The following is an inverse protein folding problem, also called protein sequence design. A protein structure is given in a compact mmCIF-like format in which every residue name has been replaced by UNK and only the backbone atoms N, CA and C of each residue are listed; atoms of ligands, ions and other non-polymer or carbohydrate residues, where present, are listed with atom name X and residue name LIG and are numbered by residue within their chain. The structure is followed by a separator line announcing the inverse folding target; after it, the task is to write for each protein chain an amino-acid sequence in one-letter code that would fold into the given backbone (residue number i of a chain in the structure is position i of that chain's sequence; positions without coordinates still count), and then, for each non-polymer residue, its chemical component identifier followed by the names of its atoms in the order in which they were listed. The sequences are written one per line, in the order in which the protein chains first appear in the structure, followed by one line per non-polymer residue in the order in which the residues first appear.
data_IF_672829582425
#
_entry.id   IF_672829582425
#
_cell.length_a   1.000
_cell.length_b   1.000
_cell.length_c   1.000
_cell.angle_alpha   90.00
_cell.angle_beta   90.00
_cell.angle_gamma   90.00
#
_symmetry.space_group_name_H-M   'P 1'
#
loop_
_entity.id
_entity.type
_entity.pdbx_description
1 polymer ?
#
# COMPACT_ATOMS: atom_id res chain seq x y z
N UNK A 1 -9.32 -2.73 -3.46
CA UNK A 1 -8.53 -4.11 -3.88
C UNK A 1 -7.59 -3.79 -4.76
N UNK A 2 -8.25 -3.57 -6.05
CA UNK A 2 -7.13 -3.72 -7.71
C UNK A 2 -5.96 -2.56 -7.10
N UNK A 3 -5.80 -1.36 -6.88
CA UNK A 3 -4.98 -0.71 -6.67
C UNK A 3 -4.30 -1.19 -5.82
N UNK A 4 -4.80 -1.84 -4.46
CA UNK A 4 -3.58 -2.55 -3.55
C UNK A 4 -2.83 -4.00 -4.16
N UNK A 5 -3.16 -4.51 -4.89
CA UNK A 5 -2.95 -5.39 -5.56
C UNK A 5 -1.96 -5.45 -6.60
N UNK A 6 -2.86 -4.24 -7.22
CA UNK A 6 -1.38 -3.62 -8.36
C UNK A 6 -0.03 -2.94 -7.86
N UNK A 7 -0.06 -2.56 -6.80
CA UNK A 7 1.41 -2.19 -6.14
C UNK A 7 1.45 -2.62 -5.45
N UNK A 8 1.06 -3.60 -4.97
CA UNK A 8 2.06 -5.56 -4.53
C UNK A 8 2.77 -6.22 -5.61
N UNK A 9 2.11 -6.24 -6.62
CA UNK A 9 2.82 -6.92 -7.66
C UNK A 9 2.39 -6.80 -8.97
N UNK A 10 3.33 -6.24 -9.83
CA UNK A 10 2.71 -5.56 -11.26
C UNK A 10 3.19 -7.33 -12.31
N UNK A 11 2.91 -8.25 -11.81
CA UNK A 11 2.94 -9.23 -12.67
C UNK A 11 1.67 -10.54 -11.85
N UNK A 12 1.13 -11.19 -12.43
CA UNK A 12 0.65 -12.76 -11.62
C UNK A 12 1.71 -13.55 -10.72
N UNK A 13 2.56 -13.79 -11.36
CA UNK A 13 3.94 -14.15 -10.45
C UNK A 13 5.10 -13.70 -10.67
N UNK A 14 5.75 -13.83 -9.53
CA UNK A 14 6.85 -13.39 -9.34
C UNK A 14 7.93 -14.34 -8.66
N UNK A 15 9.18 -14.54 -8.79
CA UNK A 15 9.37 -15.69 -8.71
C UNK A 15 11.14 -14.99 -8.49
N UNK A 16 11.60 -15.25 -7.13
CA UNK A 16 13.25 -15.15 -6.89
C UNK A 16 13.46 -15.92 -5.56
N UNK A 17 14.47 -15.32 -5.03
CA UNK A 17 14.99 -16.25 -3.97
C UNK A 17 14.41 -15.47 -2.38
N UNK A 18 14.54 -15.80 -1.22
CA UNK A 18 13.53 -15.42 -0.25
C UNK A 18 14.62 -14.05 0.37
N UNK A 19 16.01 -13.84 -0.24
CA UNK A 19 16.76 -12.70 0.29
C UNK A 19 15.96 -11.06 -0.61
N UNK A 20 15.68 -11.51 -2.09
CA UNK A 20 15.58 -10.65 -3.12
C UNK A 20 14.04 -10.18 -1.96
N UNK A 21 13.15 -10.81 -1.85
CA UNK A 21 11.83 -10.50 -1.23
C UNK A 21 11.48 -9.64 0.35
N UNK A 22 12.80 -10.09 0.79
CA UNK A 22 13.21 -9.79 2.11
C UNK A 22 14.39 -8.34 1.90
N UNK A 23 14.41 -7.53 0.92
CA UNK A 23 15.65 -6.90 0.44
C UNK A 23 16.94 -6.97 1.57
N UNK A 24 17.13 -8.60 1.01
CA UNK A 24 18.89 -8.63 1.99
C UNK A 24 19.94 -8.31 0.64
N UNK A 25 20.99 -7.79 1.04
CA UNK A 25 21.80 -8.27 0.29
C UNK A 25 22.27 -9.43 -0.25
N UNK A 26 22.44 -10.40 -1.52
CA UNK A 26 22.82 -11.81 -1.97
C UNK A 26 23.50 -11.16 -3.10
N UNK A 27 24.79 -12.70 -3.26
CA UNK A 27 25.43 -12.39 -4.45
C UNK A 27 24.96 -12.95 -5.77
N UNK A 28 24.07 -14.08 -5.44
CA UNK A 28 23.47 -14.72 -6.73
C UNK A 28 21.85 -14.83 -5.93
N UNK A 29 20.74 -14.44 -7.23
CA UNK A 29 19.54 -14.93 -6.96
C UNK A 29 18.93 -15.79 -7.61
N UNK A 30 17.64 -15.47 -8.79
CA UNK A 30 17.74 -16.86 -9.56
C UNK A 30 18.45 -17.07 -10.11
N UNK A 31 18.76 -18.27 -10.78
CA UNK A 31 19.76 -18.46 -11.94
C UNK A 31 18.73 -19.06 -13.05
N UNK A 32 19.40 -19.12 -14.26
CA UNK A 32 18.84 -19.06 -15.71
C UNK A 32 18.66 -20.35 -16.16
N UNK A 33 18.85 -21.48 -15.01
CA UNK A 33 18.24 -23.27 -15.44
C UNK A 33 16.88 -23.19 -14.69
N UNK A 34 17.04 -22.28 -13.24
CA UNK A 34 15.39 -22.07 -12.82
C UNK A 34 14.35 -21.43 -13.17
N UNK A 35 14.87 -20.44 -13.82
CA UNK A 35 13.86 -19.89 -14.70
C UNK A 35 13.12 -20.77 -16.22
N UNK A 36 14.38 -21.07 -17.07
CA UNK A 36 14.23 -22.02 -17.61
C UNK A 36 12.86 -23.16 -17.21
N UNK A 37 13.23 -23.55 -16.26
CA UNK A 37 12.52 -24.96 -15.17
C UNK A 37 11.47 -24.35 -15.30
N UNK A 38 11.08 -23.60 -14.65
CA UNK A 38 9.40 -22.63 -14.36
C UNK A 38 8.95 -22.41 -15.52
N UNK A 39 9.47 -21.77 -16.66
CA UNK A 39 8.93 -21.30 -18.24
C UNK A 39 8.49 -22.46 -18.99
N UNK A 40 9.21 -23.89 -18.79
CA UNK A 40 8.49 -25.24 -19.17
C UNK A 40 7.66 -25.71 -18.74
N UNK A 41 7.12 -24.97 -17.43
CA UNK A 41 5.83 -25.81 -16.72
C UNK A 41 4.99 -24.99 -15.88
N UNK A 42 4.98 -23.89 -16.93
CA UNK A 42 4.03 -22.58 -16.66
C UNK A 42 3.59 -22.20 -18.23
N UNK A 43 2.47 -21.84 -17.91
CA UNK A 43 1.87 -21.74 -19.25
C UNK A 43 1.73 -19.76 -19.18
N UNK A 44 2.52 -19.03 -19.70
CA UNK A 44 2.58 -17.41 -19.69
C UNK A 44 2.16 -16.89 -21.10
N UNK A 45 1.92 -15.83 -20.65
CA UNK A 45 1.23 -14.74 -22.13
C UNK A 45 2.42 -13.32 -22.40
N UNK A 46 2.98 -13.83 -20.71
CA UNK A 46 4.10 -12.04 -20.88
C UNK A 46 5.20 -13.06 -19.78
N UNK A 47 6.32 -12.71 -20.37
CA UNK A 47 7.19 -13.41 -19.62
C UNK A 47 8.37 -12.36 -19.34
N UNK A 48 9.32 -12.32 -18.37
CA UNK A 48 10.46 -12.14 -18.35
C UNK A 48 11.38 -11.73 -17.16
N UNK A 49 12.44 -11.52 -17.29
CA UNK A 49 13.44 -11.51 -16.42
C UNK A 49 14.17 -9.85 -16.24
N UNK A 50 14.34 -9.78 -14.75
CA UNK A 50 15.15 -8.60 -14.06
C UNK A 50 16.08 -8.97 -13.53
N UNK A 51 17.15 -8.04 -13.69
CA UNK A 51 18.48 -8.33 -13.62
C UNK A 51 18.88 -7.11 -12.76
N UNK A 52 20.10 -7.92 -11.49
CA UNK A 52 21.11 -6.82 -10.60
C UNK A 52 22.18 -6.58 -11.75
N UNK A 53 22.98 -5.58 -11.65
CA UNK A 53 24.26 -5.03 -12.40
C UNK A 53 25.00 -5.50 -11.10
N UNK A 54 26.05 -6.16 -10.87
CA UNK A 54 27.00 -6.71 -9.92
C UNK A 54 28.23 -6.15 -10.26
N UNK A 55 28.23 -5.06 -10.79
CA UNK A 55 29.31 -4.23 -10.34
C UNK A 55 29.07 -2.82 -9.72
N UNK A 56 30.76 -2.44 -9.37
CA UNK A 56 30.47 -0.80 -8.84
C UNK A 56 30.18 -0.32 -9.58
N UNK A 57 29.40 0.64 -9.54
CA UNK A 57 28.47 1.60 -10.73
C UNK A 57 28.12 2.71 -10.13
N UNK A 58 28.56 3.79 -10.50
CA UNK A 58 28.09 5.42 -9.68
C UNK A 58 27.79 6.17 -10.78
N UNK A 59 26.64 6.66 -10.48
CA UNK A 59 26.26 8.10 -11.40
C UNK A 59 26.69 9.03 -10.94
N UNK A 60 26.95 10.05 -11.98
CA UNK A 60 27.31 11.88 -11.92
C UNK A 60 26.73 12.65 -11.84
N UNK A 61 25.82 13.31 -10.85
CA UNK A 61 25.02 14.12 -10.40
C UNK A 61 25.29 15.77 -9.53
N UNK A 62 24.24 16.48 -9.38
CA UNK A 62 24.61 17.45 -9.07
C UNK A 62 24.59 17.68 -7.77
N UNK A 63 25.42 17.77 -6.54
CA UNK A 63 25.55 18.01 -5.18
C UNK A 63 24.38 18.32 -4.51
N UNK A 64 23.57 19.52 -5.18
CA UNK A 64 21.79 19.67 -4.56
C UNK A 64 20.97 18.30 -4.54
N UNK A 65 21.03 18.00 -5.68
CA UNK A 65 20.11 16.80 -5.47
C UNK A 65 21.00 15.39 -4.91
N UNK A 66 21.78 15.18 -4.84
CA UNK A 66 22.53 14.09 -3.79
C UNK A 66 22.00 14.29 -2.38
N UNK A 67 22.64 15.70 -2.24
CA UNK A 67 22.13 16.33 -0.38
C UNK A 67 20.64 16.53 -0.10
N UNK A 68 19.68 16.89 -1.02
CA UNK A 68 18.17 16.45 -0.75
C UNK A 68 17.80 15.23 -0.68
N UNK A 69 18.36 14.32 -0.86
CA UNK A 69 18.35 12.68 -0.66
C UNK A 69 19.10 12.09 0.73
N UNK A 70 20.52 12.58 0.62
CA UNK A 70 21.07 11.81 2.13
C UNK A 70 20.04 13.10 3.26
N UNK A 71 19.74 14.13 2.82
CA UNK A 71 19.02 14.74 4.34
C UNK A 71 17.85 14.04 5.08
N UNK A 72 16.98 13.05 4.08
CA UNK A 72 16.08 12.08 4.64
C UNK A 72 16.50 11.20 5.91
N UNK A 73 18.26 10.97 5.72
CA UNK A 73 18.66 10.43 6.66
C UNK A 73 19.98 10.14 7.79
N UNK A 74 20.69 11.96 7.39
CA UNK A 74 21.46 12.36 8.43
C UNK A 74 21.65 13.85 8.61
N UNK A 75 22.07 14.37 9.32
CA UNK A 75 22.20 15.99 10.42
C UNK A 75 23.17 16.51 9.20
N UNK A 76 22.49 17.97 9.33
CA UNK A 76 23.57 18.59 8.26
C UNK A 76 25.20 18.55 8.33
N UNK A 77 25.34 18.36 9.51
CA UNK A 77 26.88 18.16 10.14
C UNK A 77 27.46 17.13 9.05
N UNK A 78 26.85 15.84 9.66
CA UNK A 78 27.20 14.67 8.55
C UNK A 78 26.87 14.36 7.72
N UNK A 79 26.01 15.54 6.82
CA UNK A 79 25.67 15.49 5.23
C UNK A 79 27.02 16.51 4.51
N UNK A 80 27.31 17.57 5.16
CA UNK A 80 28.65 18.54 4.97
C UNK A 80 29.89 17.53 5.03
N UNK A 81 29.84 16.53 6.24
CA UNK A 81 31.65 15.80 6.11
C UNK A 81 31.46 14.45 5.17
N UNK A 82 30.18 14.03 4.78
CA UNK A 82 29.69 13.04 3.45
C UNK A 82 30.21 13.86 2.44
N UNK A 83 29.60 14.86 1.77
CA UNK A 83 29.89 15.32 0.56
C UNK A 83 31.51 15.78 0.46
N UNK A 84 31.86 16.13 1.55
CA UNK A 84 33.69 16.53 1.26
C UNK A 84 34.55 15.81 1.04
N UNK A 85 34.18 14.35 1.57
CA UNK A 85 34.42 13.17 1.08
C UNK A 85 34.10 12.27 -0.27
N UNK A 86 33.57 12.59 -1.26
CA UNK A 86 32.88 12.33 -2.20
C UNK A 86 33.62 12.71 -3.15
N UNK A 87 34.01 11.82 -4.53
CA UNK A 87 34.26 12.38 -5.51
C UNK A 87 33.45 13.40 -6.31
N UNK A 88 34.24 14.89 -6.57
CA UNK A 88 33.90 15.87 -7.42
C UNK A 88 34.11 16.03 -9.04
N UNK A 89 33.66 16.14 -9.49
CA UNK A 89 33.93 16.98 -11.02
C UNK A 89 33.26 18.14 -10.94
N UNK A 90 33.73 19.35 -11.09
CA UNK A 90 33.51 20.64 -10.93
C UNK A 90 32.08 20.82 -10.18
N UNK A 91 30.73 20.88 -10.37
CA UNK A 91 29.73 20.81 -9.30
C UNK A 91 28.56 19.44 -9.16
N UNK A 92 29.41 18.19 -9.99
CA UNK A 92 29.05 17.14 -10.09
C UNK A 92 29.89 16.09 -8.70
N UNK A 93 28.85 15.31 -8.55
CA UNK A 93 29.27 14.57 -7.28
C UNK A 93 29.02 13.21 -7.78
N UNK A 94 29.90 12.28 -7.02
CA UNK A 94 29.86 10.54 -7.11
C UNK A 94 28.77 9.99 -6.86
N UNK A 95 27.43 9.80 -6.63
CA UNK A 95 26.73 9.41 -6.18
C UNK A 95 25.98 7.68 -6.22
N UNK A 96 26.21 7.00 -5.57
CA UNK A 96 25.81 5.62 -5.78
C UNK A 96 24.65 5.17 -6.58
N UNK A 97 24.46 3.97 -7.28
CA UNK A 97 23.24 4.62 -8.25
C UNK A 97 22.63 2.85 -8.29
N UNK A 98 21.81 2.55 -7.95
CA UNK A 98 21.05 1.23 -8.67
C UNK A 98 20.96 1.35 -10.49
N UNK A 99 20.69 0.48 -11.04
CA UNK A 99 20.90 -0.40 -12.41
C UNK A 99 20.19 -1.10 -12.34
N UNK A 100 18.38 -1.16 -12.83
CA UNK A 100 17.68 -2.16 -12.79
C UNK A 100 17.26 -2.71 -14.30
N UNK A 101 18.22 -3.86 -14.96
CA UNK A 101 18.32 -4.45 -15.91
C UNK A 101 16.77 -4.73 -16.50
N UNK A 102 16.51 -4.59 -17.43
CA UNK A 102 14.93 -5.27 -17.60
C UNK A 102 15.03 -6.18 -19.04
N UNK A 103 14.55 -7.39 -19.08
CA UNK A 103 13.77 -8.03 -20.31
C UNK A 103 13.13 -6.77 -21.41
N UNK A 104 13.21 -6.85 -22.58
CA UNK A 104 12.03 -5.75 -23.47
C UNK A 104 10.99 -6.08 -22.98
N UNK A 105 10.41 -7.40 -22.97
CA UNK A 105 9.21 -7.45 -22.42
C UNK A 105 8.70 -6.74 -21.32
N UNK A 106 9.31 -6.49 -20.86
CA UNK A 106 9.29 -6.10 -19.16
C UNK A 106 8.55 -4.26 -19.08
N UNK A 107 9.18 -3.96 -20.19
CA UNK A 107 8.79 -2.17 -20.63
C UNK A 107 7.47 -1.93 -20.36
N UNK A 108 6.73 -3.03 -20.87
CA UNK A 108 4.88 -2.61 -20.77
C UNK A 108 4.58 -2.52 -19.28
N UNK A 109 5.48 -2.87 -18.49
CA UNK A 109 5.32 -3.21 -16.77
C UNK A 109 5.64 -1.75 -16.25
N UNK A 110 6.44 -0.86 -17.32
CA UNK A 110 6.83 0.57 -16.61
C UNK A 110 5.36 1.81 -16.78
N UNK A 111 5.05 2.41 -15.85
CA UNK A 111 4.41 3.25 -16.10
C UNK A 111 5.24 4.68 -16.38
N UNK A 112 5.47 5.12 -17.63
CA UNK A 112 6.11 6.36 -18.09
C UNK A 112 5.35 7.98 -17.60
N UNK A 113 5.97 8.58 -16.73
CA UNK A 113 5.79 9.78 -16.61
C UNK A 113 6.04 11.07 -17.62
N UNK A 114 7.76 10.96 -17.91
CA UNK A 114 7.69 12.14 -19.12
C UNK A 114 8.57 11.34 -20.12
N UNK A 115 8.57 11.52 -21.24
CA UNK A 115 9.26 10.63 -22.39
C UNK A 115 8.92 9.64 -23.13
N UNK A 116 10.39 8.81 -23.90
CA UNK A 116 9.62 7.76 -24.17
C UNK A 116 10.37 6.22 -23.99
N UNK A 117 10.02 5.40 -23.55
CA UNK A 117 11.30 4.14 -23.47
C UNK A 117 11.75 4.11 -24.80
N UNK A 118 11.19 3.71 -25.72
CA UNK A 118 11.02 3.34 -27.29
C UNK A 118 12.55 3.53 -27.68
N UNK A 119 13.42 4.30 -27.39
CA UNK A 119 14.90 4.44 -27.29
C UNK A 119 15.98 3.29 -26.92
N UNK A 120 15.27 2.94 -26.02
CA UNK A 120 15.75 1.55 -25.01
C UNK A 120 15.75 0.34 -25.70
N UNK A 121 14.55 0.42 -26.73
CA UNK A 121 14.44 -1.06 -27.52
C UNK A 121 15.76 -0.99 -28.60
N UNK A 122 16.16 0.11 -28.75
CA UNK A 122 16.95 0.04 -30.26
C UNK A 122 18.42 -0.84 -29.62
N UNK A 123 18.70 -1.50 -30.54
CA UNK A 123 20.14 -2.08 -30.63
C UNK A 123 21.14 -1.01 -30.06
N UNK A 124 22.39 -1.27 -29.26
CA UNK A 124 23.68 -0.82 -28.80
C UNK A 124 22.77 1.03 -28.89
N UNK A 125 21.93 0.86 -27.82
CA UNK A 125 21.73 2.09 -27.26
C UNK A 125 22.17 2.70 -26.67
N UNK A 126 22.41 4.04 -26.23
CA UNK A 126 23.23 4.68 -25.09
C UNK A 126 21.52 5.06 -24.30
N UNK A 127 20.31 4.97 -24.21
CA UNK A 127 19.12 5.48 -23.89
C UNK A 127 19.12 4.74 -22.05
N UNK A 128 18.35 5.97 -20.82
CA UNK A 128 18.30 5.33 -20.05
C UNK A 128 16.90 5.68 -19.57
N UNK A 129 16.44 5.56 -18.75
CA UNK A 129 15.40 5.89 -17.83
C UNK A 129 15.86 6.28 -16.67
N UNK A 130 14.96 7.15 -16.18
CA UNK A 130 15.23 7.17 -14.25
C UNK A 130 13.85 6.89 -13.67
N UNK A 131 14.54 5.90 -12.46
CA UNK A 131 13.17 5.33 -11.76
C UNK A 131 12.79 6.77 -10.99
N UNK A 132 11.26 7.15 -10.91
CA UNK A 132 10.82 8.04 -9.92
C UNK A 132 9.54 7.82 -9.40
N UNK A 133 9.68 8.12 -7.93
CA UNK A 133 8.76 8.32 -7.40
C UNK A 133 7.48 9.00 -7.16
N UNK A 134 6.29 8.61 -7.62
CA UNK A 134 5.04 9.42 -8.11
C UNK A 134 4.19 9.32 -6.53
N UNK A 135 3.56 10.68 -6.17
CA UNK A 135 2.77 11.01 -4.74
C UNK A 135 1.06 10.00 -5.08
N UNK A 136 0.21 9.87 -4.18
CA UNK A 136 -0.83 9.16 -4.58
C UNK A 136 -1.98 9.52 -5.52
N UNK A 137 -1.18 10.69 -6.39
CA UNK A 137 -2.08 11.35 -6.77
C UNK A 137 -1.23 11.52 -8.60
N UNK A 138 -0.36 10.85 -8.36
CA UNK A 138 0.64 10.45 -9.88
C UNK A 138 1.46 11.99 -9.94
N UNK A 139 1.20 13.05 -9.09
CA UNK A 139 2.19 13.91 -9.13
C UNK A 139 4.04 13.49 -9.28
N UNK A 140 4.84 14.18 -9.64
CA UNK A 140 5.90 14.12 -9.31
C UNK A 140 6.40 15.57 -8.04
N UNK A 141 6.87 14.26 -6.98
CA UNK A 141 7.74 15.66 -6.12
C UNK A 141 8.66 15.92 -6.16
N UNK A 142 9.15 17.22 -6.09
CA UNK A 142 10.59 18.07 -6.37
C UNK A 142 11.05 17.37 -7.70
N UNK A 143 10.32 17.88 -9.05
CA UNK A 143 10.78 17.27 -9.92
C UNK A 143 11.88 18.20 -10.47
N UNK A 144 12.63 19.21 -10.03
CA UNK A 144 14.15 19.91 -9.62
C UNK A 144 15.13 18.69 -9.87
N UNK A 145 14.85 17.87 -8.62
CA UNK A 145 15.60 16.64 -7.96
C UNK A 145 16.26 15.85 -8.99
N UNK A 146 15.21 15.64 -10.36
CA UNK A 146 15.57 14.35 -11.14
C UNK A 146 16.02 14.90 -12.13
N UNK A 147 17.19 14.45 -13.73
CA UNK A 147 17.37 14.92 -14.78
C UNK A 147 16.22 14.87 -15.59
N UNK A 148 16.18 16.00 -16.60
CA UNK A 148 15.18 15.77 -17.99
C UNK A 148 15.36 15.15 -18.86
N UNK A 149 14.63 15.17 -19.07
CA UNK A 149 13.69 14.35 -20.68
C UNK A 149 15.26 14.95 -21.61
N UNK A 150 16.40 14.28 -22.32
CA UNK A 150 17.19 14.47 -23.17
C UNK A 150 18.40 14.68 -22.50
N UNK A 151 18.31 14.90 -21.50
CA UNK A 151 20.00 15.05 -20.63
C UNK A 151 21.03 14.10 -20.51
N UNK A 152 22.34 14.43 -20.68
CA UNK A 152 23.17 13.42 -20.69
C UNK A 152 23.74 13.48 -19.58
N UNK A 153 23.64 12.03 -18.84
CA UNK A 153 24.23 11.74 -17.23
C UNK A 153 25.41 10.78 -17.59
N UNK A 154 26.30 10.70 -16.43
CA UNK A 154 27.61 9.71 -16.90
C UNK A 154 27.74 9.20 -15.71
N UNK A 155 27.63 7.56 -16.44
CA UNK A 155 27.60 6.40 -15.35
C UNK A 155 29.50 5.82 -15.14
N UNK A 156 29.92 6.06 -14.03
CA UNK A 156 31.23 5.23 -14.04
C UNK A 156 31.41 3.66 -13.72
N UNK A 157 31.38 3.05 -14.07
CA UNK A 157 31.64 1.50 -14.07
C UNK A 157 32.85 0.95 -13.23
N UNK A 158 33.05 0.76 -12.01
CA UNK A 158 34.71 0.09 -11.54
C UNK A 158 34.55 -1.44 -11.69
N UNK A 159 35.91 -1.92 -11.52
CA UNK A 159 36.23 -3.74 -11.54
C UNK A 159 36.55 -3.70 -10.32
N UNK A 160 36.67 -2.99 -9.19
CA UNK A 160 36.81 -2.69 -7.71
C UNK A 160 36.88 -1.72 -7.06
N UNK A 161 36.33 -1.66 -6.05
CA UNK A 161 36.43 -0.27 -5.13
C UNK A 161 37.02 -0.79 -3.48
N UNK A 162 38.13 -0.10 -3.58
CA UNK A 162 38.95 -0.18 -2.23
C UNK A 162 38.77 1.13 -1.50
N UNK A 163 38.73 0.90 0.46
CA UNK A 163 38.81 2.06 0.88
C UNK A 163 40.57 2.29 1.31
N UNK A 164 40.59 3.87 0.88
CA UNK A 164 41.85 4.06 1.31
C UNK A 164 41.78 4.76 2.19
N UNK A 165 42.91 5.01 3.00
CA UNK A 165 43.28 6.40 4.27
C UNK A 165 43.40 7.85 3.10
N UNK A 166 42.79 8.04 3.12
CA UNK A 166 42.98 9.92 2.45
C UNK A 166 44.23 10.55 2.65
N UNK A 167 45.02 10.21 3.90
CA UNK A 167 46.40 11.15 4.20
C UNK A 167 47.24 10.23 3.37
N UNK A 168 47.34 9.34 3.35
CA UNK A 168 48.64 8.44 2.74
C UNK A 168 48.18 7.77 1.67
N UNK A 169 47.24 7.90 1.14
CA UNK A 169 47.17 7.03 0.19
C UNK A 169 47.23 5.54 0.02
N UNK A 170 47.06 5.17 1.42
CA UNK A 170 47.10 3.58 1.16
C UNK A 170 45.90 2.89 1.75
N UNK A 171 46.12 1.46 1.51
CA UNK A 171 44.69 1.15 1.74
C UNK A 171 44.33 0.98 3.20
N UNK A 172 43.27 1.46 3.45
CA UNK A 172 42.88 1.36 5.00
C UNK A 172 43.15 -0.18 5.84
N UNK A 173 43.72 0.32 6.88
CA UNK A 173 43.58 -0.67 8.34
C UNK A 173 42.93 -0.38 9.27
N UNK A 174 42.56 -1.07 10.13
CA UNK A 174 41.84 -1.08 11.45
C UNK A 174 41.39 0.18 12.29
N UNK A 175 43.23 0.32 11.90
CA UNK A 175 43.38 1.75 12.87
C UNK A 175 43.00 2.82 12.00
N UNK A 176 42.75 2.80 10.93
CA UNK A 176 42.23 3.89 10.15
C UNK A 176 40.97 4.69 10.84
N UNK A 177 41.27 5.77 11.07
CA UNK A 177 39.52 6.53 11.52
C UNK A 177 38.48 6.74 10.26
N UNK A 178 37.69 6.88 10.41
CA UNK A 178 36.35 6.77 9.48
C UNK A 178 36.54 7.89 8.86
N UNK A 179 36.50 8.76 9.43
CA UNK A 179 37.04 10.72 8.57
C UNK A 179 37.65 10.59 7.65
N UNK A 180 38.66 9.34 7.70
CA UNK A 180 39.95 9.20 6.43
C UNK A 180 39.78 8.17 5.14
N UNK A 181 38.43 7.62 5.29
CA UNK A 181 38.40 7.07 4.41
C UNK A 181 37.49 7.72 3.05
N UNK A 182 38.19 7.40 2.10
CA UNK A 182 38.22 7.58 0.71
C UNK A 182 38.29 6.13 -0.04
N UNK A 183 36.90 6.10 -1.16
CA UNK A 183 36.46 5.21 -1.65
C UNK A 183 38.05 5.64 -3.34
N UNK A 184 38.43 4.54 -3.61
CA UNK A 184 39.29 4.19 -4.81
C UNK A 184 38.75 3.67 -5.59
N UNK A 185 38.28 3.73 -6.94
CA UNK A 185 37.94 2.75 -7.81
C UNK A 185 39.19 2.62 -8.74
N UNK A 186 38.88 1.38 -9.08
CA UNK A 186 39.69 0.82 -10.20
C UNK A 186 39.02 -0.28 -11.26
N UNK A 187 39.89 0.36 -12.10
CA UNK A 187 39.51 -0.46 -13.89
C UNK A 187 37.87 0.65 -14.19
N UNK A 188 38.15 1.83 -13.49
CA UNK A 188 36.80 2.80 -14.02
C UNK A 188 36.62 3.19 -15.38
N UNK A 189 35.45 3.46 -15.78
CA UNK A 189 35.01 3.73 -16.74
C UNK A 189 33.93 4.35 -17.04
N UNK A 190 33.85 5.48 -17.89
CA UNK A 190 32.46 6.20 -17.84
C UNK A 190 31.59 5.97 -19.01
N UNK A 191 30.55 5.50 -18.68
CA UNK A 191 29.54 5.69 -19.84
C UNK A 191 28.69 6.76 -19.92
N UNK A 192 28.69 7.63 -21.21
CA UNK A 192 27.23 8.28 -21.02
C UNK A 192 25.81 8.13 -21.49
N UNK A 193 25.07 8.09 -21.11
CA UNK A 193 23.51 7.69 -21.16
C UNK A 193 22.66 8.98 -21.19
N UNK A 194 21.63 9.50 -22.53
CA UNK A 194 21.12 10.04 -22.82
C UNK A 194 19.38 10.05 -22.07
N UNK A 195 18.92 10.49 -20.81
CA UNK A 195 17.49 10.09 -20.22
C UNK A 195 16.33 10.18 -21.51
N UNK A 196 15.80 8.73 -21.62
CA UNK A 196 14.64 8.95 -22.54
C UNK A 196 13.91 9.18 -21.70
N UNK A 197 13.63 8.61 -20.88
CA UNK A 197 12.17 9.08 -19.71
C UNK A 197 12.37 8.94 -18.36
N UNK A 198 11.26 9.59 -17.86
CA UNK A 198 11.03 9.40 -16.66
C UNK A 198 9.69 8.23 -15.93
N UNK A 199 10.38 7.27 -15.48
CA UNK A 199 9.61 6.11 -15.04
C UNK A 199 9.22 5.65 -13.86
N UNK A 200 7.90 5.37 -13.81
CA UNK A 200 7.66 4.66 -12.46
C UNK A 200 7.56 3.20 -12.37
N UNK A 201 8.69 2.55 -12.07
CA UNK A 201 9.32 1.38 -11.56
C UNK A 201 8.44 0.82 -10.81
N UNK A 202 7.42 -0.67 -10.86
CA UNK A 202 6.36 -1.43 -9.88
C UNK A 202 7.77 -1.44 -8.69
N UNK A 203 7.01 -1.39 -7.31
CA UNK A 203 7.36 -1.55 -6.28
C UNK A 203 8.25 -3.36 -6.01
N UNK A 204 7.42 -4.19 -7.20
CA UNK A 204 7.98 -5.29 -6.83
C UNK A 204 8.91 -5.67 -7.84
N UNK A 205 9.29 -4.95 -8.73
CA UNK A 205 10.32 -5.13 -9.38
C UNK A 205 11.72 -4.46 -9.50
N UNK A 206 11.72 -3.63 -8.26
CA UNK A 206 12.82 -2.86 -7.51
C UNK A 206 13.71 -3.78 -6.91
N UNK A 207 14.97 -4.06 -7.08
CA UNK A 207 15.73 -4.35 -5.63
C UNK A 207 16.41 -3.41 -4.80
N UNK A 208 15.41 -2.89 -4.11
CA UNK A 208 15.36 -1.95 -3.12
C UNK A 208 16.65 -1.78 -1.84
N UNK A 209 17.80 -2.45 -1.89
CA UNK A 209 18.94 -2.81 -1.25
C UNK A 209 19.74 -1.43 -2.16
N UNK A 210 20.33 -1.03 -1.25
CA UNK A 210 21.32 0.02 -1.79
C UNK A 210 21.40 0.79 -2.59
N UNK A 211 22.32 1.85 -2.44
CA UNK A 211 22.37 3.59 -2.77
C UNK A 211 21.69 4.28 -2.83
N UNK A 212 21.95 5.43 -2.50
CA UNK A 212 21.60 6.82 -2.41
C UNK A 212 21.72 7.62 -3.87
N UNK A 213 20.77 7.91 -4.49
CA UNK A 213 20.87 8.51 -5.76
C UNK A 213 19.76 8.22 -6.51
N UNK A 214 20.34 8.60 -7.74
CA UNK A 214 19.16 7.66 -8.50
C UNK A 214 18.88 6.59 -8.80
N UNK A 215 17.94 5.95 -8.96
CA UNK A 215 17.48 4.74 -9.75
C UNK A 215 17.07 4.44 -10.76
N UNK A 216 17.98 3.92 -11.72
CA UNK A 216 18.20 3.97 -13.08
C UNK A 216 17.19 2.40 -13.61
N UNK A 217 16.86 2.33 -14.95
CA UNK A 217 16.13 1.18 -15.65
C UNK A 217 17.18 1.11 -17.35
N UNK A 218 17.81 0.15 -17.48
CA UNK A 218 18.59 -0.28 -18.39
C UNK A 218 17.85 -1.36 -19.44
N UNK A 219 18.01 -1.33 -20.36
CA UNK A 219 17.46 -3.01 -20.99
C UNK A 219 18.65 -4.04 -20.88
N UNK A 220 18.54 -4.71 -20.63
CA UNK A 220 19.35 -6.01 -20.23
C UNK A 220 20.73 -5.78 -21.08
N UNK A 221 20.63 -5.89 -22.49
CA UNK A 221 21.45 -5.48 -23.58
C UNK A 221 22.97 -4.46 -23.42
N UNK A 222 21.78 -3.48 -22.83
CA UNK A 222 22.71 -2.29 -22.60
C UNK A 222 23.28 -2.41 -21.50
N UNK A 223 22.76 -3.02 -20.51
CA UNK A 223 23.39 -3.38 -19.15
C UNK A 223 24.63 -4.21 -19.23
N UNK A 224 24.62 -5.18 -20.05
CA UNK A 224 25.40 -6.42 -20.13
C UNK A 224 26.45 -5.67 -20.58
N UNK A 225 26.48 -5.26 -21.46
CA UNK A 225 27.50 -4.59 -22.83
C UNK A 225 28.18 -3.45 -21.51
N UNK A 226 27.60 -2.85 -20.65
CA UNK A 226 28.18 -1.69 -20.05
C UNK A 226 28.99 -2.01 -19.00
N UNK A 227 28.33 -3.15 -18.45
CA UNK A 227 29.14 -4.00 -17.09
C UNK A 227 30.04 -4.76 -17.40
N UNK A 228 30.16 -5.03 -18.72
CA UNK A 228 31.21 -5.75 -19.52
C UNK A 228 30.30 -7.36 -19.06
N UNK A 229 29.32 -7.78 -19.00
CA UNK A 229 28.61 -9.20 -18.52
C UNK A 229 28.18 -9.18 -17.08
N UNK A 230 28.13 -8.32 -16.16
CA UNK A 230 27.85 -7.87 -14.88
C UNK A 230 26.94 -7.92 -14.10
N UNK A 231 25.78 -8.21 -14.93
CA UNK A 231 24.59 -7.73 -15.14
C UNK A 231 23.25 -9.89 -14.78
N UNK A 232 23.21 -9.80 -13.71
CA UNK A 232 22.77 -11.10 -13.51
C UNK A 232 21.21 -11.61 -13.37
N UNK A 233 20.57 -12.56 -13.15
CA UNK A 233 19.05 -12.67 -12.96
C UNK A 233 19.16 -12.34 -11.79
N UNK A 234 17.72 -11.50 -11.35
CA UNK A 234 17.44 -11.25 -10.36
C UNK A 234 16.13 -12.08 -9.99
N UNK A 235 15.34 -11.60 -10.58
CA UNK A 235 13.36 -12.13 -10.72
C UNK A 235 13.16 -12.35 -11.93
N UNK A 236 12.40 -13.44 -11.80
CA UNK A 236 11.80 -14.21 -13.30
C UNK A 236 10.12 -13.47 -12.71
N UNK A 237 9.25 -12.75 -13.70
CA UNK A 237 8.18 -12.60 -13.65
C UNK A 237 7.32 -13.02 -14.96
N UNK A 238 5.64 -13.33 -14.58
CA UNK A 238 5.11 -13.71 -15.90
C UNK A 238 3.75 -13.55 -15.44
N UNK A 239 2.98 -13.38 -16.21
CA UNK A 239 1.42 -13.18 -16.55
C UNK A 239 1.11 -14.44 -17.95
N UNK A 240 -0.37 -14.46 -16.99
CA UNK A 240 -1.31 -16.11 -17.25
C UNK A 240 -2.24 -15.66 -18.32
N UNK A 241 -2.45 -16.70 -19.08
CA UNK A 241 -3.70 -15.99 -20.22
C UNK A 241 -4.78 -15.83 -19.84
N UNK A 242 -5.15 -16.75 -18.64
CA UNK A 242 -6.27 -17.00 -17.77
C UNK A 242 -6.56 -17.48 -16.51
N UNK A 243 -7.56 -17.32 -15.81
CA UNK A 243 -7.44 -17.89 -14.46
C UNK A 243 -7.04 -19.80 -14.05
N UNK A 244 -7.67 -20.53 -15.07
CA UNK A 244 -7.21 -21.53 -14.98
C UNK A 244 -5.66 -21.90 -15.05
N UNK A 245 -5.25 -21.24 -16.30
CA UNK A 245 -3.85 -21.02 -16.11
C UNK A 245 -2.39 -20.36 -15.11
N UNK A 246 -3.36 -19.87 -13.93
CA UNK A 246 -3.16 -18.83 -13.04
C UNK A 246 -3.15 -19.82 -11.91
N UNK A 247 -4.56 -20.73 -11.77
CA UNK A 247 -4.04 -21.60 -10.61
C UNK A 247 -3.42 -23.03 -10.93
N UNK A 248 -3.05 -23.54 -12.10
CA UNK A 248 -1.85 -24.58 -12.68
C UNK A 248 -0.96 -23.88 -12.27
N UNK A 249 -0.30 -22.65 -12.64
CA UNK A 249 1.11 -22.06 -12.03
C UNK A 249 1.14 -22.08 -10.28
N UNK A 250 0.07 -21.67 -9.67
CA UNK A 250 0.31 -21.36 -8.44
C UNK A 250 -0.04 -22.65 -7.78
N UNK A 251 -0.45 -24.04 -8.10
CA UNK A 251 -0.33 -24.94 -7.57
C UNK A 251 0.89 -25.53 -7.97
N UNK A 252 1.89 -25.70 -9.22
CA UNK A 252 3.39 -25.82 -9.11
C UNK A 252 3.89 -25.02 -8.81
N UNK A 253 4.30 -23.59 -8.56
CA UNK A 253 5.06 -22.94 -7.94
C UNK A 253 5.05 -23.14 -6.16
N UNK A 254 4.13 -23.35 -5.65
CA UNK A 254 3.59 -23.63 -4.66
C UNK A 254 4.01 -25.41 -3.90
N UNK A 255 4.39 -25.99 -4.91
CA UNK A 255 5.32 -27.02 -4.48
C UNK A 255 6.71 -26.93 -4.76
N UNK A 256 6.91 -25.97 -5.51
CA UNK A 256 8.28 -25.87 -6.15
C UNK A 256 9.07 -25.38 -4.74
N UNK A 257 8.35 -24.75 -3.99
CA UNK A 257 8.87 -23.72 -2.83
C UNK A 257 8.04 -24.27 -1.81
N UNK A 258 7.82 -25.43 -1.94
CA UNK A 258 7.51 -25.59 -0.46
C UNK A 258 8.78 -26.44 0.01
N UNK A 259 8.90 -25.93 1.75
CA UNK A 259 9.77 -26.48 2.16
C UNK A 259 9.81 -25.08 2.97
N UNK A 260 10.87 -25.70 4.11
CA UNK A 260 11.84 -24.22 5.28
C UNK A 260 12.79 -23.98 3.91
N UNK A 261 13.62 -24.62 3.56
CA UNK A 261 14.63 -24.65 2.96
C UNK A 261 14.51 -24.16 1.63
N UNK A 262 13.89 -24.04 1.03
CA UNK A 262 13.36 -23.79 -0.09
C UNK A 262 14.33 -22.57 -0.93
N UNK A 263 14.68 -23.19 -1.94
CA UNK A 263 16.24 -21.94 -2.40
C UNK A 263 15.47 -20.51 -3.19
N UNK A 264 13.98 -21.22 -3.69
CA UNK A 264 12.76 -19.95 -4.47
C UNK A 264 11.87 -19.54 -3.40
N UNK A 265 11.53 -18.16 -2.95
CA UNK A 265 10.12 -17.93 -2.98
C UNK A 265 9.18 -17.37 -4.40
N UNK A 266 8.00 -16.99 -4.07
CA UNK A 266 7.23 -16.60 -5.09
C UNK A 266 6.10 -15.40 -4.59
N UNK A 267 5.44 -14.53 -5.08
CA UNK A 267 4.61 -13.73 -5.03
C UNK A 267 3.57 -13.53 -6.03
N UNK A 268 2.14 -13.75 -5.42
CA UNK A 268 1.27 -13.63 -6.81
C UNK A 268 -0.25 -12.45 -6.26
N UNK A 269 -0.62 -12.32 -7.61
CA UNK A 269 -1.62 -11.63 -7.11
C UNK A 269 -2.75 -12.35 -6.41
N UNK A 270 -2.93 -13.58 -6.68
CA UNK A 270 -3.85 -14.18 -6.09
C UNK A 270 -3.32 -14.48 -4.27
N UNK A 271 -1.78 -14.36 -3.84
CA UNK A 271 -1.37 -14.23 -2.34
C UNK A 271 -2.18 -12.72 -1.79
N UNK A 272 -1.67 -11.55 -3.07
CA UNK A 272 -2.05 -10.12 -2.94
C UNK A 272 -3.43 -9.98 -2.42
N UNK A 273 -4.44 -11.06 -2.94
CA UNK A 273 -6.34 -10.72 -2.87
C UNK A 273 -6.24 -11.32 -2.00
N UNK A 274 -5.64 -12.36 -1.37
CA UNK A 274 -6.29 -13.21 -0.69
C UNK A 274 -5.52 -11.93 0.91
N UNK A 275 -4.26 -11.89 1.10
CA UNK A 275 -4.30 -11.03 2.20
C UNK A 275 -4.71 -9.46 2.33
N UNK A 276 -5.16 -9.18 1.22
CA UNK A 276 -6.05 -7.65 1.09
C UNK A 276 -7.75 -8.35 1.67
N UNK A 277 -8.12 -9.55 1.60
CA UNK A 277 -9.37 -9.96 1.90
C UNK A 277 -9.09 -10.43 3.65
N UNK A 278 -7.93 -10.73 4.29
CA UNK A 278 -8.15 -10.91 5.32
C UNK A 278 -7.71 -9.91 6.27
N UNK A 279 -6.90 -9.17 5.90
CA UNK A 279 -6.79 -7.50 6.19
C UNK A 279 -8.86 -6.65 6.56
N UNK A 280 -8.90 -7.25 5.26
CA UNK A 280 -10.73 -6.35 5.54
C UNK A 280 -11.70 -7.06 6.14
N UNK A 281 -11.48 -8.45 6.42
CA UNK A 281 -12.23 -9.53 7.27
C UNK A 281 -11.92 -8.85 8.94
N UNK A 282 -10.55 -8.61 9.17
CA UNK A 282 -9.77 -8.30 10.49
C UNK A 282 -10.70 -6.82 10.89
N UNK A 283 -10.46 -5.78 9.47
CA UNK A 283 -11.37 -4.93 10.21
C UNK A 283 -13.11 -4.43 9.89
N UNK A 284 -13.56 -5.14 9.48
CA UNK A 284 -14.95 -5.63 9.40
C UNK A 284 -15.42 -6.38 10.73
N UNK A 285 -14.58 -6.99 11.60
CA UNK A 285 -15.06 -8.36 13.00
C UNK A 285 -14.75 -6.67 13.96
N UNK A 286 -13.64 -6.02 13.76
CA UNK A 286 -13.45 -5.32 15.15
C UNK A 286 -14.19 -3.94 14.50
N UNK A 287 -14.30 -3.48 13.31
CA UNK A 287 -15.46 -2.57 13.64
C UNK A 287 -17.26 -2.99 13.88
N UNK A 288 -17.36 -4.15 13.52
CA UNK A 288 -18.68 -4.91 13.39
C UNK A 288 -18.95 -5.03 15.15
N UNK A 289 -17.85 -5.25 15.49
CA UNK A 289 -17.80 -5.82 17.23
C UNK A 289 -17.84 -4.20 17.92
N UNK A 290 -17.57 -3.13 17.80
CA UNK A 290 -17.69 -1.81 17.99
C UNK A 290 -18.98 -1.42 17.92
N UNK A 291 -19.55 -1.62 16.75
CA UNK A 291 -20.78 -1.39 16.07
C UNK A 291 -21.90 -1.79 16.70
N UNK A 292 -21.82 -3.55 17.29
CA UNK A 292 -22.51 -3.97 17.66
C UNK A 292 -22.59 -3.39 19.46
N UNK A 293 -21.44 -3.06 20.08
CA UNK A 293 -21.64 -2.55 21.19
C UNK A 293 -21.94 -1.30 21.10
N UNK A 294 -22.24 -0.21 20.76
CA UNK A 294 -22.76 1.16 20.11
C UNK A 294 -24.12 0.49 20.09
N UNK A 295 -24.29 0.23 19.54
CA UNK A 295 -25.83 -0.18 19.15
C UNK A 295 -26.69 -1.24 20.29
N UNK A 296 -26.31 -1.89 21.22
CA UNK A 296 -26.35 -1.95 22.26
C UNK A 296 -26.83 -1.21 23.50
N UNK A 297 -25.97 -0.21 23.49
CA UNK A 297 -26.08 0.59 23.97
C UNK A 297 -27.10 2.09 23.94
N UNK A 298 -27.40 1.93 22.57
CA UNK A 298 -28.44 2.71 21.88
C UNK A 298 -29.62 1.95 22.09
N UNK A 299 -29.41 0.74 21.69
CA UNK A 299 -30.97 0.05 22.37
C UNK A 299 -31.18 0.18 23.89
N UNK A 300 -30.50 0.20 24.93
CA UNK A 300 -30.83 0.47 26.34
C UNK A 300 -31.22 1.68 26.21
N UNK A 301 -30.79 3.00 25.46
CA UNK A 301 -31.19 4.08 25.80
C UNK A 301 -32.40 4.22 25.68
N UNK A 302 -32.82 3.43 24.37
CA UNK A 302 -34.22 3.91 24.19
C UNK A 302 -35.43 3.34 24.35
N UNK A 303 -34.52 2.04 24.98
CA UNK A 303 -35.97 1.28 26.16
C UNK A 303 -36.28 2.01 27.15
N UNK A 304 -35.19 3.02 28.19
CA UNK A 304 -35.05 3.72 28.89
C UNK A 304 -35.97 4.97 28.83
N UNK A 305 -35.45 5.22 27.99
CA UNK A 305 -36.39 6.70 27.15
C UNK A 305 -37.87 6.36 26.96
N UNK A 306 -37.94 5.24 26.57
CA UNK A 306 -39.09 4.83 26.99
C UNK A 306 -39.90 4.78 27.95
N UNK A 307 -39.58 3.56 28.59
CA UNK A 307 -39.93 3.22 30.03
C UNK A 307 -39.78 4.28 30.90
N UNK A 308 -39.07 5.71 31.41
CA UNK A 308 -39.35 6.46 31.37
C UNK A 308 -40.63 7.54 30.95
N UNK A 309 -40.66 7.59 29.54
CA UNK A 309 -41.80 8.43 28.89
C UNK A 309 -43.05 7.51 29.55
N UNK A 310 -43.51 6.34 29.51
CA UNK A 310 -44.50 5.82 29.87
C UNK A 310 -44.66 5.77 31.45
N UNK A 311 -43.81 5.52 32.31
CA UNK A 311 -43.99 5.88 33.97
C UNK A 311 -44.53 7.28 34.19
N UNK A 312 -43.58 7.99 33.53
CA UNK A 312 -43.83 9.72 33.73
C UNK A 312 -45.62 10.20 33.77
N UNK A 313 -45.98 9.53 32.76
CA UNK A 313 -47.60 9.70 32.13
C UNK A 313 -48.21 8.63 32.88
N UNK A 314 -47.94 8.15 33.60
CA UNK A 314 -48.94 6.55 34.31
C UNK A 314 -50.22 7.35 34.88
N UNK A 315 -50.36 8.80 34.70
CA UNK A 315 -51.39 9.09 35.45
C UNK A 315 -52.43 10.02 34.42
N UNK A 316 -51.50 10.12 33.31
CA UNK A 316 -52.10 11.02 32.54
C UNK A 316 -53.29 10.07 31.30
N UNK A 317 -52.44 8.41 31.66
CA UNK A 317 -52.74 7.44 31.51
C UNK A 317 -54.07 6.58 31.46
N UNK A 318 -54.04 6.85 33.04
CA UNK A 318 -55.97 6.45 34.09
C UNK A 318 -56.17 7.57 33.56
N UNK A 319 -56.08 9.00 33.92
CA UNK A 319 -57.30 9.92 33.29
C UNK A 319 -57.94 9.41 31.84
N UNK A 320 -56.91 9.19 30.67
CA UNK A 320 -57.66 9.22 29.64
C UNK A 320 -58.40 7.49 29.51
N UNK A 321 -58.10 6.88 30.10
CA UNK A 321 -59.06 5.62 30.91
C UNK A 321 -60.09 5.44 31.23
N UNK A 322 -59.60 6.57 32.60
CA UNK A 322 -61.47 7.02 33.08
C UNK A 322 -62.23 7.90 32.83
N UNK A 323 -61.87 8.88 31.32
CA UNK A 323 -62.57 9.18 30.18
C UNK A 323 -63.30 8.28 29.25
N UNK A 324 -63.09 7.01 29.12
CA UNK A 324 -63.67 5.79 28.59
C UNK A 324 -62.49 5.54 26.68
N UNK A 325 -61.01 5.95 27.34
CA UNK A 325 -60.35 5.13 26.63
C UNK A 325 -60.13 3.50 26.58
N UNK A 326 -60.58 2.67 25.85
CA UNK A 326 -59.97 1.29 25.83
C UNK A 326 -58.32 1.21 26.11
N UNK A 327 -58.13 0.29 26.15
CA UNK A 327 -56.61 -0.60 26.40
C UNK A 327 -55.88 -0.67 25.36
N UNK A 328 -56.64 -0.93 24.26
CA UNK A 328 -56.29 -1.38 22.80
C UNK A 328 -56.30 0.00 22.31
N UNK A 329 -56.42 1.46 22.37
CA UNK A 329 -56.58 2.48 22.24
C UNK A 329 -55.23 3.12 22.73
N UNK A 330 -54.75 3.00 23.85
CA UNK A 330 -53.75 3.31 24.54
C UNK A 330 -52.07 2.74 23.86
N UNK A 331 -52.51 1.09 23.75
CA UNK A 331 -51.60 0.55 23.56
C UNK A 331 -51.19 0.98 21.93
N UNK A 332 -52.28 0.97 20.97
CA UNK A 332 -52.05 1.58 19.86
C UNK A 332 -51.35 2.58 19.98
N UNK A 333 -51.51 3.86 21.04
CA UNK A 333 -50.90 5.58 20.88
C UNK A 333 -49.88 4.88 21.22
N UNK A 334 -49.13 4.39 22.13
CA UNK A 334 -47.91 3.80 22.30
C UNK A 334 -47.06 3.78 21.46
N UNK A 335 -47.80 1.93 20.57
CA UNK A 335 -47.01 2.15 19.82
C UNK A 335 -46.42 2.96 18.74
N UNK A 336 -47.91 3.88 18.06
CA UNK A 336 -47.61 5.11 17.30
C UNK A 336 -46.35 5.91 17.59
N UNK A 337 -46.84 6.52 19.00
CA UNK A 337 -45.34 7.27 19.44
C UNK A 337 -43.79 6.31 19.76
N UNK A 338 -43.83 5.05 19.90
CA UNK A 338 -42.58 4.62 19.66
C UNK A 338 -42.14 4.28 18.15
N UNK A 339 -43.01 4.19 17.03
CA UNK A 339 -42.48 4.15 16.06
C UNK A 339 -42.27 5.28 15.54
N UNK A 340 -43.01 6.78 15.40
CA UNK A 340 -42.10 8.27 15.54
C UNK A 340 -40.85 8.23 15.98
N UNK A 341 -41.01 7.84 17.21
CA UNK A 341 -39.23 7.80 18.15
C UNK A 341 -38.12 6.92 17.01
N UNK A 342 -38.68 6.02 16.35
CA UNK A 342 -38.20 5.36 15.52
C UNK A 342 -37.90 5.37 14.03
N UNK A 343 -38.85 6.46 13.60
CA UNK A 343 -38.20 6.80 12.09
C UNK A 343 -37.56 8.18 12.27
N UNK A 344 -37.83 8.83 13.47
CA UNK A 344 -37.32 10.05 13.54
C UNK A 344 -35.56 9.67 13.82
N UNK A 345 -35.48 8.70 14.58
CA UNK A 345 -33.95 8.50 14.85
C UNK A 345 -33.34 7.53 13.40
N UNK A 346 -34.17 7.19 12.74
CA UNK A 346 -33.16 6.72 11.39
C UNK A 346 -33.41 7.76 10.75
N UNK A 347 -34.31 9.10 10.70
CA UNK A 347 -34.18 10.25 10.19
C UNK A 347 -32.89 10.86 10.34
N UNK A 348 -32.69 10.92 11.50
CA UNK A 348 -31.48 11.62 11.98
C UNK A 348 -30.36 11.06 11.98
N UNK A 349 -30.16 9.99 11.47
CA UNK A 349 -29.06 9.08 11.49
C UNK A 349 -28.64 9.00 9.75
N UNK A 350 -29.52 9.10 8.80
CA UNK A 350 -29.71 8.94 7.87
C UNK A 350 -28.61 10.43 7.27
N UNK A 351 -29.24 11.52 7.66
CA UNK A 351 -28.74 12.91 7.77
C UNK A 351 -27.65 13.09 8.29
N UNK A 352 -27.01 12.23 9.46
CA UNK A 352 -25.40 12.36 9.92
C UNK A 352 -24.53 11.75 9.02
N UNK A 353 -25.18 10.43 8.92
CA UNK A 353 -24.72 9.56 7.87
C UNK A 353 -23.72 10.15 6.42
N UNK A 354 -25.08 11.15 5.77
CA UNK A 354 -24.51 11.89 4.59
C UNK A 354 -23.36 13.22 5.27
N UNK A 355 -23.20 13.56 6.22
CA UNK A 355 -22.47 14.83 6.70
C UNK A 355 -21.63 13.92 6.82
N UNK A 356 -21.19 12.91 8.25
CA UNK A 356 -20.22 12.46 8.62
C UNK A 356 -19.21 11.39 7.29
N UNK A 357 -20.24 10.61 7.10
CA UNK A 357 -19.71 10.08 6.02
C UNK A 357 -18.45 10.36 4.87
N UNK A 358 -18.47 11.21 4.34
CA UNK A 358 -17.81 12.17 3.54
C UNK A 358 -16.36 12.51 3.99
N UNK A 359 -16.49 13.08 5.20
CA UNK A 359 -15.45 13.43 6.05
C UNK A 359 -14.83 12.70 6.99
N UNK A 360 -15.24 11.21 7.36
CA UNK A 360 -15.00 10.10 7.67
C UNK A 360 -13.71 9.31 6.39
N UNK A 361 -14.32 9.33 5.45
CA UNK A 361 -14.04 8.96 3.99
C UNK A 361 -12.50 9.58 3.55
N UNK A 362 -12.49 10.94 3.58
CA UNK A 362 -11.74 11.66 3.69
C UNK A 362 -10.34 11.41 4.43
N UNK A 363 -10.47 11.52 5.47
CA UNK A 363 -9.55 10.93 6.77
C UNK A 363 -8.79 9.87 6.69
N UNK A 364 -9.97 8.34 6.50
CA UNK A 364 -9.25 7.13 5.76
C UNK A 364 -8.32 7.29 4.62
N UNK A 365 -9.08 7.97 3.54
CA UNK A 365 -8.34 8.57 2.41
C UNK A 365 -7.13 8.70 2.07
N UNK A 366 -6.55 9.79 3.82
CA UNK A 366 -5.09 10.25 4.26
C UNK A 366 -4.38 9.33 4.86
N UNK A 367 -5.00 8.27 5.14
CA UNK A 367 -4.44 7.08 6.18
C UNK A 367 -3.65 6.06 5.16
N UNK A 368 -4.87 5.74 4.67
CA UNK A 368 -4.19 4.80 3.41
C UNK A 368 -4.64 4.63 2.03
N UNK A 369 -4.27 5.08 1.10
CA UNK A 369 -3.70 5.53 -0.03
C UNK A 369 -4.74 4.64 -0.63
N UNK A 370 -4.92 3.50 -0.96
CA UNK A 370 -5.76 2.03 -1.41
C UNK A 370 -7.54 2.50 -1.06
N UNK A 371 -7.34 3.23 -0.09
CA UNK A 371 -8.43 3.65 0.03
C UNK A 371 -9.62 4.88 -0.25
N UNK A 372 -11.15 3.85 -1.29
CA UNK A 372 -11.98 4.76 -1.80
C UNK A 372 -13.31 4.92 -1.29
N UNK A 373 -13.45 6.21 -0.75
CA UNK A 373 -14.76 6.44 0.03
C UNK A 373 -16.11 6.14 -1.10
N UNK A 374 -16.97 5.09 -0.87
CA UNK A 374 -17.81 5.11 -1.67
C UNK A 374 -19.48 5.34 -0.77
N UNK A 375 -20.24 6.13 -1.17
CA UNK A 375 -21.07 6.32 -0.48
C UNK A 375 -22.42 5.19 -0.70
N UNK A 376 -22.59 4.49 0.25
CA UNK A 376 -23.65 3.66 -0.07
C UNK A 376 -24.64 3.34 1.25
N UNK A 377 -26.39 4.08 0.63
CA UNK A 377 -27.43 3.64 1.44
C UNK A 377 -27.45 2.18 2.07
N UNK A 378 -27.21 1.39 1.70
CA UNK A 378 -27.63 -0.25 2.40
C UNK A 378 -27.69 -0.40 3.58
N UNK A 379 -26.43 0.21 4.22
CA UNK A 379 -26.86 -0.16 6.14
C UNK A 379 -27.48 0.42 6.90
N UNK A 380 -28.26 1.92 5.94
CA UNK A 380 -28.82 2.84 6.54
C UNK A 380 -30.04 2.00 6.61
N UNK A 381 -30.12 1.14 5.20
CA UNK A 381 -31.79 0.40 4.72
C UNK A 381 -32.33 -0.68 5.48
N UNK A 382 -30.99 -1.43 5.61
CA UNK A 382 -31.13 -2.46 6.61
C UNK A 382 -31.23 -2.21 8.32
N UNK A 383 -30.98 -1.01 8.88
CA UNK A 383 -31.24 -1.07 10.18
C UNK A 383 -32.58 -0.56 10.06
N UNK A 384 -33.59 0.07 9.24
CA UNK A 384 -35.07 0.61 9.27
C UNK A 384 -36.01 -0.77 9.94
N UNK A 385 -35.82 -1.97 9.01
CA UNK A 385 -36.90 -3.25 9.74
C UNK A 385 -36.50 -3.24 11.44
N UNK A 386 -35.00 -3.02 12.16
CA UNK A 386 -34.55 -3.44 13.24
C UNK A 386 -35.18 -2.56 14.11
N UNK A 387 -35.09 -1.22 13.36
CA UNK A 387 -36.09 0.20 14.65
C UNK A 387 -37.18 0.12 14.25
N UNK A 388 -37.93 -0.38 13.64
CA UNK A 388 -39.58 -0.38 13.62
C UNK A 388 -40.16 -1.52 14.20
N UNK A 389 -39.05 -2.69 14.41
CA UNK A 389 -39.70 -4.01 15.32
C UNK A 389 -39.44 -3.65 16.87
N UNK A 390 -38.28 -2.44 17.11
CA UNK A 390 -38.17 -2.05 17.92
C UNK A 390 -39.10 -1.43 18.67
N UNK A 391 -39.31 0.06 17.70
CA UNK A 391 -40.58 0.80 17.66
C UNK A 391 -42.09 0.34 18.16
N UNK A 392 -42.30 -1.21 17.82
CA UNK A 392 -43.50 -1.62 17.58
C UNK A 392 -43.28 -2.65 19.67
N UNK A 393 -42.03 -3.47 19.09
CA UNK A 393 -42.44 -4.70 20.59
C UNK A 393 -41.70 -3.50 22.08
N UNK A 394 -40.72 -2.70 21.97
CA UNK A 394 -41.05 -1.80 23.28
C UNK A 394 -42.15 -1.31 24.16
N UNK A 395 -42.56 -0.60 23.24
CA UNK A 395 -44.10 -0.21 23.87
C UNK A 395 -45.05 -1.44 24.14
N UNK A 396 -45.09 -2.28 23.05
CA UNK A 396 -46.13 -3.46 23.82
C UNK A 396 -45.90 -4.00 25.00
N UNK A 397 -44.28 -4.55 25.49
CA UNK A 397 -43.66 -4.81 26.19
C UNK A 397 -44.08 -4.62 27.22
N UNK A 398 -43.70 -2.80 27.46
CA UNK A 398 -43.84 -1.82 28.78
C UNK A 398 -45.42 -1.71 29.10
N UNK A 399 -46.26 -1.73 27.88
CA UNK A 399 -47.31 -1.40 28.38
C UNK A 399 -47.81 -2.57 29.32
N UNK A 400 -47.79 -4.01 28.44
CA UNK A 400 -48.16 -5.61 29.45
C UNK A 400 -47.84 -5.38 30.31
N UNK A 401 -46.42 -4.73 31.34
CA UNK A 401 -45.89 -5.36 32.34
C UNK A 401 -46.27 -3.89 33.35
N UNK A 402 -46.66 -2.36 32.48
CA UNK A 402 -47.62 -1.38 33.61
C UNK A 402 -48.92 -1.56 33.95
N UNK A 403 -49.69 -2.56 32.50
CA UNK A 403 -50.95 -2.89 33.10
C UNK A 403 -51.26 -3.83 33.66
N UNK A 404 -50.26 -4.19 34.49
CA UNK A 404 -50.54 -5.35 35.70
C UNK A 404 -50.86 -5.03 36.71
N UNK A 405 -51.01 -3.56 36.97
CA UNK A 405 -51.63 -3.20 38.01
C UNK A 405 -52.48 -2.57 37.96
N UNK A 406 -53.60 -2.90 38.74
CA UNK A 406 -55.05 -2.07 38.88
C UNK A 406 -55.27 -0.69 38.40
N UNK A 407 -56.23 0.13 37.57
CA UNK A 407 -56.15 1.17 37.50
C UNK A 407 -56.50 2.47 38.84
N UNK A 408 -57.16 1.43 39.49
CA UNK A 408 -57.26 1.81 41.43
C UNK A 408 -55.99 2.11 42.28
N UNK A 409 -55.55 1.43 41.58
CA UNK A 409 -54.12 1.44 42.38
C UNK A 409 -53.04 2.74 41.85
N UNK A 410 -52.93 2.77 40.75
CA UNK A 410 -52.18 3.55 39.77
C UNK A 410 -53.02 4.73 40.41
N UNK A 411 -54.01 5.12 40.53
CA UNK A 411 -54.64 6.41 40.70
C UNK A 411 -54.39 6.62 42.41
N UNK A 412 -54.17 5.71 43.34
CA UNK A 412 -53.44 5.80 45.23
C UNK A 412 -52.16 5.90 44.90
N UNK A 413 -50.90 5.13 44.38
CA UNK A 413 -49.70 5.42 44.40
C UNK A 413 -49.15 6.64 44.18
N UNK A 414 -50.49 7.76 43.05
CA UNK A 414 -50.01 8.71 42.67
C UNK A 414 -50.51 10.09 43.76
N UNK A 415 -50.22 9.62 44.97
CA UNK A 415 -50.52 10.67 46.01
C UNK A 415 -49.52 10.25 46.76
#
# INVERSE_FOLDING_TARGET
MEKYVSFMTCADFIVSTPDYFRYNPADEFITPEQIEEIAANTKSSLSGTGYAVRKPVYLWMTEDALRQDYARYESAEQLDSHMSRMEHRGDMVMGDTRIEALDNSLFDKLQVFDGDISPMLEPNNNAIAIAVSLDDYGNLPNPEYYPKVGDTITATYADDVKYIDSRTGELRTEDTPEEYFQEKLYGARDVEYTVCALVELPYSMSYRYGGIGYETVLSVDTAQRDSGGAAIPMLYLFDTADDADEAEAEQYLSKLTAGEFSPLMYESKATARSEFAQFRQMFLLIGGILCAIIGLVGLLNFFNAMMTGILSRRREFAVLQAVGMTNRQLKTMLIYEGLFYAMSSVAVAFILSLAVGPLAGKMLGSMFWFFEYQFTVLPVLLTIPVFLLLGLLIPCMMYDNAAKCSVVEQLRDAQ
#
